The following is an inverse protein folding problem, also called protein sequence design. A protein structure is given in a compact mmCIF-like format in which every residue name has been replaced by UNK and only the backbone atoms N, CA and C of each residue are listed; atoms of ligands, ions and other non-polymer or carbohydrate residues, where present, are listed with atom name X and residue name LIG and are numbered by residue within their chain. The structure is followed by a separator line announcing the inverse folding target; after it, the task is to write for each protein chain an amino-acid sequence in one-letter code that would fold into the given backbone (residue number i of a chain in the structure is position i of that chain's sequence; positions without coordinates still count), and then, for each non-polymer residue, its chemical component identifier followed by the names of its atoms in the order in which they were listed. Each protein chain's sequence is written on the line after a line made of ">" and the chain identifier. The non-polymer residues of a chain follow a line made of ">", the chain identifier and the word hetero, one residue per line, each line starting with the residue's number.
data_IF_701053314591
#
_entry.id   IF_701053314591
#
_cell.length_a   1.000
_cell.length_b   1.000
_cell.length_c   1.000
_cell.angle_alpha   90.00
_cell.angle_beta   90.00
_cell.angle_gamma   90.00
#
_symmetry.space_group_name_H-M   'P 1'
#
loop_
_entity.id
_entity.type
_entity.pdbx_description
1 polymer ?
#
# COMPACT_ATOMS: atom_id res chain seq x y z
N UNK A 1 6.15 9.87 -11.84
CA UNK A 1 5.63 9.51 -10.64
C UNK A 1 4.57 8.29 -10.80
N UNK A 2 5.04 7.35 -10.80
CA UNK A 2 4.23 5.80 -10.25
C UNK A 2 4.09 5.68 -8.68
N UNK A 3 3.74 6.91 -8.08
CA UNK A 3 3.16 6.48 -6.32
C UNK A 3 1.69 6.57 -6.59
N UNK A 4 1.13 6.07 -5.36
CA UNK A 4 0.02 6.20 -5.25
C UNK A 4 -0.43 6.53 -4.15
N UNK A 5 -1.27 7.37 -3.90
CA UNK A 5 -1.53 7.65 -2.69
C UNK A 5 -3.26 7.29 -2.42
N UNK A 6 -3.60 6.57 -1.25
CA UNK A 6 -5.13 6.04 -1.18
C UNK A 6 -5.28 6.43 0.40
N UNK A 7 -6.89 6.65 0.51
CA UNK A 7 -7.21 6.96 1.66
C UNK A 7 -8.52 5.41 2.07
N UNK A 8 -7.82 5.04 2.90
CA UNK A 8 -8.38 3.83 3.41
C UNK A 8 -9.91 3.80 4.67
N UNK A 9 -10.52 3.18 4.29
CA UNK A 9 -11.42 3.76 5.59
C UNK A 9 -12.03 1.86 6.03
N UNK A 10 -11.35 1.81 7.18
CA UNK A 10 -11.36 0.62 8.49
C UNK A 10 -13.11 -0.06 8.72
N UNK A 11 -13.84 1.23 8.60
CA UNK A 11 -15.57 1.08 8.90
C UNK A 11 -15.09 -0.09 10.13
N UNK A 12 -14.62 0.04 10.88
CA UNK A 12 -14.21 -0.43 12.49
C UNK A 12 -14.34 0.73 13.70
N UNK A 13 -14.08 0.59 14.77
CA UNK A 13 -14.54 1.07 15.92
C UNK A 13 -12.71 1.38 16.37
N UNK A 14 -11.77 0.30 15.90
CA UNK A 14 -10.50 0.33 16.07
C UNK A 14 -9.44 -0.67 15.62
N UNK A 15 -8.67 -0.46 15.38
CA UNK A 15 -7.52 -1.99 14.26
C UNK A 15 -6.22 -2.40 15.78
N UNK A 16 -7.18 -3.52 15.96
CA UNK A 16 -6.74 -4.77 16.84
C UNK A 16 -4.97 -4.37 16.36
N UNK A 17 -4.55 -5.30 15.04
CA UNK A 17 -3.87 -5.67 14.84
C UNK A 17 -3.22 -4.70 13.64
N UNK A 18 -2.51 -3.37 13.43
CA UNK A 18 -2.09 -2.83 12.20
C UNK A 18 -0.99 -3.13 11.48
N UNK A 19 -0.56 -4.65 12.18
CA UNK A 19 0.72 -4.81 10.99
C UNK A 19 -0.04 -6.14 10.61
N UNK A 20 -1.03 -6.61 11.07
CA UNK A 20 -2.11 -7.83 10.12
C UNK A 20 -2.98 -6.90 9.24
N UNK A 21 -3.60 -6.16 9.69
CA UNK A 21 -4.44 -4.75 8.98
C UNK A 21 -3.86 -4.61 7.72
N UNK A 22 -2.56 -3.70 7.77
CA UNK A 22 -1.49 -2.93 6.28
C UNK A 22 -1.08 -4.21 5.94
N UNK A 23 -0.64 -5.76 5.80
CA UNK A 23 -0.87 -6.52 5.25
C UNK A 23 -1.95 -6.69 4.06
N UNK A 24 -3.07 -7.00 5.02
CA UNK A 24 -4.12 -7.06 4.25
C UNK A 24 -4.43 -6.30 3.13
N UNK A 25 -4.28 -4.50 3.15
CA UNK A 25 -4.66 -3.30 2.82
C UNK A 25 -3.72 -3.68 1.32
N UNK A 26 -2.66 -4.13 1.81
CA UNK A 26 -1.21 -4.17 0.67
C UNK A 26 -1.48 -5.33 -0.45
N UNK A 27 -2.15 -6.55 0.45
CA UNK A 27 -2.58 -7.84 -0.66
C UNK A 27 -3.94 -7.26 -1.88
N UNK A 28 -4.53 -6.23 -0.89
CA UNK A 28 -5.61 -6.40 -1.60
C UNK A 28 -5.46 -5.26 -3.01
N UNK A 29 -4.31 -3.97 -2.41
CA UNK A 29 -3.67 -3.33 -3.38
C UNK A 29 -3.32 -4.21 -5.05
N UNK A 30 -2.23 -5.20 -4.20
CA UNK A 30 -1.89 -6.20 -5.02
C UNK A 30 -2.64 -6.75 -6.23
N UNK A 31 -3.64 -7.44 -5.61
CA UNK A 31 -4.94 -8.38 -6.59
C UNK A 31 -5.78 -7.29 -7.09
N UNK A 32 -5.50 -5.98 -6.98
CA UNK A 32 -6.89 -4.65 -7.68
C UNK A 32 -8.13 -5.21 -6.94
N UNK A 33 -8.37 -5.75 -5.58
CA UNK A 33 -9.64 -6.92 -4.98
C UNK A 33 -10.31 -5.61 -4.43
N UNK A 34 -10.00 -3.79 -4.34
CA UNK A 34 -10.80 -3.34 -3.53
C UNK A 34 -12.40 -3.69 -3.78
N UNK A 35 -12.93 -3.62 -3.22
CA UNK A 35 -15.00 -3.51 -3.60
C UNK A 35 -15.25 -2.37 -4.17
N UNK A 36 -14.77 -0.89 -3.38
CA UNK A 36 -15.51 0.54 -3.54
C UNK A 36 -14.28 1.44 -4.42
N UNK A 37 -13.25 0.64 -4.82
CA UNK A 37 -11.97 1.69 -5.61
C UNK A 37 -11.24 0.53 -6.87
N UNK A 38 -11.26 0.80 -7.90
CA UNK A 38 -10.12 -0.43 -8.86
C UNK A 38 -9.34 0.46 -9.31
N UNK A 39 -7.65 0.39 -8.81
CA UNK A 39 -6.80 0.81 -9.47
C UNK A 39 -6.81 1.37 -10.40
N UNK A 40 -6.68 1.40 -11.62
CA UNK A 40 -6.79 2.07 -13.12
C UNK A 40 -5.50 0.96 -13.48
N UNK A 41 -5.25 -0.15 -13.02
CA UNK A 41 -3.84 -1.15 -13.66
C UNK A 41 -3.54 -1.24 -14.96
N UNK A 42 -4.82 -1.38 -16.06
CA UNK A 42 -4.65 -2.16 -16.86
C UNK A 42 -4.93 -1.05 -17.93
N UNK A 43 -4.65 0.40 -17.52
CA UNK A 43 -4.04 1.61 -18.76
C UNK A 43 -2.79 2.12 -17.90
N UNK A 44 -2.26 2.04 -17.06
CA UNK A 44 -1.28 2.74 -16.47
C UNK A 44 -0.19 1.71 -15.97
N UNK A 45 -0.43 0.99 -15.45
CA UNK A 45 0.00 -0.48 -15.03
C UNK A 45 -0.01 -0.06 -13.40
N UNK A 46 0.81 -1.22 -12.77
CA UNK A 46 1.16 -1.27 -11.20
C UNK A 46 1.61 -0.27 -10.97
N UNK A 47 1.41 0.54 -9.80
CA UNK A 47 1.94 1.90 -9.15
C UNK A 47 3.53 0.92 -8.42
N UNK A 48 4.65 1.71 -8.51
CA UNK A 48 5.60 1.65 -8.01
C UNK A 48 6.25 1.59 -6.39
N UNK A 49 4.89 2.51 -6.27
CA UNK A 49 5.02 2.95 -4.52
C UNK A 49 3.62 3.40 -4.40
N UNK A 50 3.48 2.74 -2.77
CA UNK A 50 1.99 2.75 -2.32
C UNK A 50 2.52 3.70 -0.64
N UNK A 51 1.41 4.81 -0.74
CA UNK A 51 1.33 5.56 0.64
C UNK A 51 -0.18 5.51 0.60
N UNK A 52 -0.82 5.14 2.15
CA UNK A 52 -1.72 4.94 2.48
C UNK A 52 -2.30 5.20 3.27
N UNK A 53 -3.15 6.24 3.59
CA UNK A 53 -3.43 6.86 5.05
C UNK A 53 -4.87 6.07 5.23
N UNK A 54 -4.58 5.48 6.38
CA UNK A 54 -6.37 4.66 7.14
C UNK A 54 -6.96 5.71 7.92
N UNK A 55 -8.30 5.48 7.89
CA UNK A 55 -8.86 6.36 8.83
C UNK A 55 -10.51 5.08 9.25
N UNK A 56 -10.73 5.42 10.57
CA UNK A 56 -11.79 4.61 11.23
C UNK A 56 -13.09 4.67 10.50
N UNK A 57 -13.59 5.99 10.08
CA UNK A 57 -14.77 6.27 9.71
C UNK A 57 -14.59 7.22 8.92
N UNK A 58 -15.56 7.68 7.88
CA UNK A 58 -15.47 8.75 6.73
C UNK A 58 -15.34 9.84 7.11
N UNK A 59 -15.96 10.16 8.45
CA UNK A 59 -16.48 11.68 8.68
C UNK A 59 -14.78 12.18 8.98
N UNK A 60 -13.78 11.56 9.25
CA UNK A 60 -12.62 11.59 9.83
C UNK A 60 -11.59 12.33 8.63
N UNK A 61 -11.96 11.78 7.43
CA UNK A 61 -10.87 12.33 6.48
C UNK A 61 -11.32 13.11 6.34
N UNK A 62 -10.24 13.98 5.81
CA UNK A 62 -9.00 15.58 6.11
C UNK A 62 -9.59 16.26 7.27
N UNK A 63 -10.19 15.99 8.18
CA UNK A 63 -10.62 16.64 9.62
C UNK A 63 -9.23 15.99 10.84
N UNK A 64 -8.83 14.82 10.45
CA UNK A 64 -8.42 14.46 11.42
C UNK A 64 -6.92 13.67 11.13
N UNK A 65 -6.07 13.08 11.83
CA UNK A 65 -4.75 12.80 11.20
C UNK A 65 -5.02 11.23 10.98
N UNK A 66 -4.78 10.06 9.98
CA UNK A 66 -5.19 8.97 9.90
C UNK A 66 -4.35 8.09 11.22
N UNK A 67 -5.71 7.29 11.52
CA UNK A 67 -4.59 6.50 12.73
C UNK A 67 -3.86 5.43 12.42
N UNK A 68 -3.62 5.03 11.42
CA UNK A 68 -2.75 4.24 10.59
C UNK A 68 -2.05 4.61 9.38
N UNK A 69 -0.66 4.94 9.12
CA UNK A 69 0.13 5.03 8.12
C UNK A 69 0.89 3.98 7.55
N UNK A 70 0.58 3.65 6.62
CA UNK A 70 1.24 2.59 5.78
C UNK A 70 1.87 2.76 4.15
N UNK A 71 3.15 2.46 3.63
CA UNK A 71 4.04 2.52 3.35
C UNK A 71 4.41 1.44 2.34
N UNK A 72 4.32 1.00 1.26
CA UNK A 72 5.16 0.19 0.83
C UNK A 72 5.66 0.58 -0.84
N UNK A 73 6.88 0.03 -0.85
CA UNK A 73 8.32 0.86 -1.67
C UNK A 73 9.47 -0.13 -1.78
N UNK A 74 10.03 -0.38 -3.16
CA UNK A 74 10.76 -0.98 -3.41
C UNK A 74 12.06 -0.58 -2.42
N UNK A 75 12.88 -1.99 -1.70
CA UNK A 75 13.94 -2.03 -1.30
C UNK A 75 15.34 -0.91 -1.52
N UNK A 76 15.31 -1.28 -2.88
CA UNK A 76 16.19 -0.75 -3.70
C UNK A 76 15.65 0.13 -4.61
N UNK A 77 16.70 0.93 -5.57
CA UNK A 77 15.85 2.51 -6.40
C UNK A 77 15.62 1.50 -7.44
N UNK A 78 14.51 1.35 -7.99
CA UNK A 78 13.91 0.65 -9.62
C UNK A 78 15.12 1.25 -10.68
N UNK A 79 15.44 2.23 -10.56
CA UNK A 79 16.54 3.23 -11.63
C UNK A 79 17.88 2.22 -11.36
N UNK A 80 18.26 1.37 -10.30
CA UNK A 80 19.96 1.40 -10.31
C UNK A 80 19.63 -0.38 -11.01
N UNK A 81 18.64 -1.43 -11.00
CA UNK A 81 18.90 -2.97 -11.97
C UNK A 81 19.07 -2.61 -13.05
N UNK A 82 19.82 -3.78 -13.78
CA UNK A 82 20.41 -3.80 -15.24
C UNK A 82 18.78 -4.40 -15.65
N UNK A 83 18.56 -3.68 -16.71
CA UNK A 83 17.25 -4.07 -17.48
C UNK A 83 16.03 -3.21 -17.54
N UNK A 84 14.99 -3.56 -18.37
CA UNK A 84 13.96 -2.57 -18.61
C UNK A 84 12.74 -2.90 -17.67
N UNK A 85 13.13 -3.34 -16.58
CA UNK A 85 11.99 -4.73 -15.69
C UNK A 85 11.27 -3.21 -14.71
N UNK A 86 11.09 -2.73 -15.10
CA UNK A 86 10.33 -1.45 -13.76
C UNK A 86 9.72 -2.61 -13.02
N UNK A 87 9.70 -2.07 -11.51
CA UNK A 87 9.47 -2.75 -10.67
C UNK A 87 8.00 -2.89 -10.35
N UNK A 88 7.67 -3.05 -9.58
CA UNK A 88 5.68 -2.97 -9.59
C UNK A 88 4.79 -3.80 -8.58
N UNK A 89 4.32 -3.30 -7.57
CA UNK A 89 4.04 -4.32 -6.17
C UNK A 89 3.65 -5.69 -6.73
N UNK A 90 2.49 -5.68 -7.61
CA UNK A 90 2.38 -7.18 -8.07
C UNK A 90 3.15 -8.03 -7.71
N UNK A 91 4.07 -7.68 -9.15
CA UNK A 91 5.33 -8.92 -10.00
C UNK A 91 6.41 -9.29 -8.89
N UNK A 92 6.85 -8.48 -8.13
CA UNK A 92 7.77 -8.25 -7.39
C UNK A 92 8.34 -8.31 -6.21
N UNK A 93 6.99 -8.53 -5.25
CA UNK A 93 6.71 -8.67 -3.84
C UNK A 93 8.36 -8.37 -3.14
N UNK A 94 8.76 -9.57 -3.14
CA UNK A 94 9.91 -9.98 -2.87
C UNK A 94 10.99 -8.66 -2.54
N UNK A 95 10.89 -7.55 -3.45
CA UNK A 95 11.46 -6.72 -3.35
C UNK A 95 11.76 -5.40 -3.04
N UNK A 96 10.27 -5.41 -1.71
CA UNK A 96 9.55 -5.04 -1.54
C UNK A 96 9.73 -4.43 -0.04
N UNK A 97 9.67 -3.25 0.76
CA UNK A 97 9.63 -3.45 1.89
C UNK A 97 7.85 -2.66 2.59
N UNK A 98 7.08 -3.04 3.92
CA UNK A 98 6.57 -2.76 4.10
C UNK A 98 6.71 -1.89 5.35
N UNK A 99 6.17 -0.92 5.42
CA UNK A 99 6.19 -0.03 6.83
C UNK A 99 4.90 0.26 7.43
N UNK A 100 4.46 0.63 8.47
CA UNK A 100 3.68 1.09 9.26
C UNK A 100 4.00 1.79 10.22
N UNK A 101 2.90 2.77 9.98
CA UNK A 101 3.76 4.32 10.89
C UNK A 101 5.34 4.18 10.86
N UNK A 102 5.74 4.44 9.82
CA UNK A 102 7.69 4.40 9.67
C UNK A 102 7.95 3.21 10.22
N UNK A 103 7.80 2.31 10.83
CA UNK A 103 8.01 1.15 11.30
C UNK A 103 8.30 -0.02 10.13
N UNK A 104 9.38 -0.07 9.73
CA UNK A 104 9.32 -1.70 8.64
C UNK A 104 9.06 -2.87 9.45
N UNK A 105 7.55 -3.45 8.77
CA UNK A 105 7.88 -5.02 9.12
C UNK A 105 7.60 -6.05 8.06
N UNK A 106 8.15 -6.91 8.78
CA UNK A 106 8.34 -8.44 8.10
C UNK A 106 7.43 -8.41 7.24
N UNK A 107 7.29 -8.64 5.73
CA UNK A 107 6.78 -9.21 4.73
C UNK A 107 6.59 -10.27 3.97
N UNK A 108 5.61 -10.96 3.94
CA UNK A 108 5.75 -12.52 3.14
C UNK A 108 5.20 -13.01 2.09
N UNK A 109 5.05 -11.79 1.10
CA UNK A 109 4.39 -11.67 -0.05
C UNK A 109 5.33 -13.26 -1.11
N UNK A 110 5.16 -14.48 -1.50
CA UNK A 110 5.46 -15.59 -1.94
C UNK A 110 4.79 -15.61 -3.66
#
# INVERSE_FOLDING_TARGET
>A
NRECFLDVIANADRIEDTEEFARTVIQMCRENSFRSIRLSTDLYGYPERLEINVYLHREEVNKVKPVLQIRYEPAEDPAEGEGEEKYNIKDHGEKYKLYVDGKEIPCYYY
#
